data_IF_101390932258
#
_entry.id   IF_101390932258
#
_cell.length_a   1.000
_cell.length_b   1.000
_cell.length_c   1.000
_cell.angle_alpha   90.00
_cell.angle_beta   90.00
_cell.angle_gamma   90.00
#
_symmetry.space_group_name_H-M   'P 1'
#
loop_
_entity.id
_entity.type
_entity.pdbx_description
1 polymer ?
#
# COMPACT_ATOMS: atom_id res chain seq x y z
N UNK A 1 -14.93 -69.09 43.00
CA UNK A 1 -13.94 -69.21 41.94
C UNK A 1 -14.65 -67.82 40.99
N UNK A 2 -13.79 -66.70 40.89
CA UNK A 2 -14.48 -65.83 39.87
C UNK A 2 -12.90 -66.26 39.04
N UNK A 3 -12.79 -65.69 37.54
CA UNK A 3 -13.71 -65.10 36.58
C UNK A 3 -13.72 -64.91 35.07
N UNK A 4 -13.43 -64.28 34.26
CA UNK A 4 -14.78 -63.99 32.97
C UNK A 4 -15.02 -63.44 31.42
N UNK A 5 -16.01 -62.76 31.18
CA UNK A 5 -15.76 -61.98 29.93
C UNK A 5 -16.95 -61.97 29.40
N UNK A 6 -17.30 -60.72 28.36
CA UNK A 6 -17.72 -59.75 28.36
C UNK A 6 -18.97 -58.72 27.90
N UNK A 7 -18.73 -57.77 28.17
CA UNK A 7 -20.18 -57.04 27.52
C UNK A 7 -19.92 -56.22 26.69
N UNK A 8 -20.70 -55.76 25.43
CA UNK A 8 -20.15 -54.71 24.29
C UNK A 8 -22.06 -53.86 24.08
N UNK A 9 -22.38 -52.88 24.34
CA UNK A 9 -23.41 -51.97 23.97
C UNK A 9 -22.85 -50.50 23.81
N UNK A 10 -23.61 -50.20 22.09
CA UNK A 10 -23.41 -49.49 21.63
C UNK A 10 -24.21 -48.04 21.83
N UNK A 11 -23.73 -46.71 21.95
CA UNK A 11 -24.79 -45.35 21.94
C UNK A 11 -24.46 -44.83 20.84
N UNK A 12 -25.52 -44.05 19.93
CA UNK A 12 -25.66 -43.74 19.10
C UNK A 12 -26.08 -42.50 19.02
N UNK A 13 -25.72 -41.45 18.54
CA UNK A 13 -25.17 -39.53 18.93
C UNK A 13 -27.02 -39.52 17.73
N UNK A 14 -27.88 -38.70 18.24
CA UNK A 14 -28.47 -37.60 17.22
C UNK A 14 -27.41 -36.13 16.65
N UNK A 15 -27.66 -36.39 15.30
CA UNK A 15 -27.85 -34.79 14.95
C UNK A 15 -28.64 -33.90 14.76
N UNK A 16 -28.98 -32.60 14.98
CA UNK A 16 -29.84 -32.22 14.85
C UNK A 16 -29.48 -31.40 13.35
N UNK A 17 -30.30 -31.12 12.20
CA UNK A 17 -30.46 -30.18 11.52
C UNK A 17 -31.27 -29.13 11.74
N UNK A 18 -31.02 -27.81 11.63
CA UNK A 18 -32.38 -27.45 11.34
C UNK A 18 -32.26 -26.45 10.03
N UNK A 19 -33.21 -26.31 9.51
CA UNK A 19 -33.77 -25.98 8.41
C UNK A 19 -34.69 -25.57 8.38
N UNK A 20 -35.41 -23.90 8.30
CA UNK A 20 -36.69 -23.64 8.51
C UNK A 20 -36.99 -22.55 7.65
N UNK A 21 -37.49 -22.78 6.78
CA UNK A 21 -37.96 -21.53 5.65
C UNK A 21 -38.92 -20.24 6.60
N UNK A 22 -38.97 -19.18 6.12
CA UNK A 22 -39.85 -18.14 6.32
C UNK A 22 -39.85 -17.48 4.98
N UNK A 23 -41.40 -17.35 4.44
CA UNK A 23 -41.67 -17.12 3.79
C UNK A 23 -42.59 -15.88 3.56
N UNK A 24 -42.63 -14.85 3.29
CA UNK A 24 -43.22 -13.11 2.82
C UNK A 24 -44.33 -13.07 3.87
N UNK A 25 -43.84 -11.23 3.92
CA UNK A 25 -44.55 -10.08 3.81
C UNK A 25 -43.35 -8.86 3.18
N UNK A 26 -43.57 -8.55 2.03
CA UNK A 26 -43.24 -7.01 1.40
C UNK A 26 -43.62 -5.89 2.43
N UNK A 27 -42.44 -5.32 2.94
CA UNK A 27 -42.54 -3.97 3.95
C UNK A 27 -41.07 -3.47 3.51
N UNK A 28 -41.14 -2.30 2.29
CA UNK A 28 -40.10 -2.01 1.72
C UNK A 28 -39.71 -0.69 3.63
N UNK A 29 -38.90 -1.09 4.13
CA UNK A 29 -38.19 -0.36 5.19
C UNK A 29 -36.90 -0.53 5.19
N UNK A 30 -35.83 0.79 4.38
CA UNK A 30 -34.68 0.60 4.11
C UNK A 30 -33.78 0.12 5.68
N UNK A 31 -32.96 -0.81 5.53
CA UNK A 31 -32.29 -1.27 6.44
C UNK A 31 -31.44 -0.09 6.66
N UNK A 32 -31.19 0.63 7.70
CA UNK A 32 -30.26 1.17 8.04
C UNK A 32 -28.75 0.25 7.79
N UNK A 33 -27.55 0.64 7.65
CA UNK A 33 -26.66 0.02 7.29
C UNK A 33 -26.30 -0.29 8.83
N UNK A 34 -26.09 -2.01 9.19
CA UNK A 34 -26.12 -2.28 10.12
C UNK A 34 -24.62 -1.49 11.27
N UNK A 35 -24.71 -0.55 12.21
CA UNK A 35 -23.62 -0.01 12.58
C UNK A 35 -22.25 -0.80 13.53
N UNK A 36 -21.37 -0.61 13.07
CA UNK A 36 -20.56 -1.59 13.40
C UNK A 36 -20.10 -1.19 14.60
N UNK A 37 -20.06 -2.88 15.56
CA UNK A 37 -19.49 -3.03 16.72
C UNK A 37 -18.74 -1.64 17.58
N UNK A 38 -18.93 -1.24 18.69
CA UNK A 38 -18.05 -0.33 19.56
C UNK A 38 -16.79 -1.40 19.64
N UNK A 39 -15.29 -0.67 19.34
CA UNK A 39 -13.94 -0.58 19.38
C UNK A 39 -13.88 -1.60 20.83
N UNK A 40 -14.63 -1.52 21.70
CA UNK A 40 -14.24 -2.20 23.11
C UNK A 40 -15.06 -3.68 23.10
N UNK A 41 -15.70 -3.82 22.37
CA UNK A 41 -16.51 -5.06 21.86
C UNK A 41 -15.79 -5.63 21.09
N UNK A 42 -14.72 -5.22 20.20
CA UNK A 42 -14.20 -5.92 19.10
C UNK A 42 -13.09 -6.90 19.92
N UNK A 43 -12.99 -6.89 20.72
CA UNK A 43 -11.96 -7.29 21.98
C UNK A 43 -12.25 -8.54 22.02
N UNK A 44 -13.65 -8.91 22.37
CA UNK A 44 -13.77 -10.18 22.96
C UNK A 44 -14.04 -11.23 21.59
N UNK A 45 -13.59 -12.42 21.76
CA UNK A 45 -13.00 -13.21 21.02
C UNK A 45 -14.13 -13.39 20.01
N UNK A 46 -14.95 -13.85 20.11
CA UNK A 46 -16.25 -14.23 20.09
C UNK A 46 -17.16 -13.30 18.75
N UNK A 47 -16.69 -12.53 19.06
CA UNK A 47 -17.45 -11.27 18.58
C UNK A 47 -16.50 -10.04 17.72
N UNK A 48 -15.10 -10.25 17.46
CA UNK A 48 -13.97 -10.17 16.68
C UNK A 48 -13.85 -10.83 15.75
N UNK A 49 -14.77 -11.40 15.17
CA UNK A 49 -14.57 -12.25 13.91
C UNK A 49 -15.30 -11.36 12.76
N UNK A 50 -16.15 -10.16 13.38
CA UNK A 50 -17.26 -9.32 12.46
C UNK A 50 -17.12 -8.09 12.83
N UNK A 51 -15.73 -7.81 13.57
CA UNK A 51 -15.37 -6.35 13.54
C UNK A 51 -14.35 -6.13 12.13
N UNK A 52 -15.19 -5.28 11.43
CA UNK A 52 -14.39 -4.85 9.84
C UNK A 52 -14.05 -3.53 10.44
N UNK A 53 -12.32 -3.44 10.01
CA UNK A 53 -11.53 -2.40 10.05
C UNK A 53 -11.92 -1.32 9.05
N UNK A 54 -11.88 -0.02 9.20
CA UNK A 54 -12.52 1.59 8.50
C UNK A 54 -11.06 1.56 7.73
N UNK A 55 -10.79 0.67 6.89
CA UNK A 55 -9.00 0.89 6.26
C UNK A 55 -9.67 2.31 5.03
N UNK A 56 -8.47 2.45 4.84
CA UNK A 56 -8.55 3.42 3.58
C UNK A 56 -8.19 2.87 2.05
N UNK A 57 -7.54 2.03 1.92
CA UNK A 57 -7.28 1.45 0.33
C UNK A 57 -8.00 0.37 0.23
N UNK A 58 -7.52 -0.53 1.43
CA UNK A 58 -8.22 -2.21 1.94
C UNK A 58 -9.40 -2.01 1.78
N UNK A 59 -10.20 -2.98 1.41
CA UNK A 59 -11.78 -3.54 1.63
C UNK A 59 -11.91 -3.77 3.16
N UNK A 60 -12.36 -3.29 4.18
CA UNK A 60 -12.32 -4.26 5.27
C UNK A 60 -13.57 -5.31 5.64
N UNK A 61 -14.46 -5.47 5.06
CA UNK A 61 -15.74 -6.23 4.49
C UNK A 61 -14.83 -7.16 3.94
N UNK A 62 -13.91 -7.23 2.54
CA UNK A 62 -13.05 -8.36 2.36
C UNK A 62 -12.33 -8.55 3.19
N UNK A 63 -11.13 -8.42 4.02
CA UNK A 63 -10.67 -8.64 5.13
C UNK A 63 -10.93 -9.82 5.74
N UNK A 64 -12.54 -9.41 6.50
CA UNK A 64 -13.33 -9.84 7.38
C UNK A 64 -13.73 -11.49 6.83
N UNK A 65 -13.87 -10.75 5.75
CA UNK A 65 -14.62 -12.37 4.45
C UNK A 65 -13.64 -13.37 4.52
N UNK A 66 -12.02 -12.69 4.44
CA UNK A 66 -10.67 -13.79 4.08
C UNK A 66 -10.59 -14.50 5.14
N UNK A 67 -10.66 -13.32 6.52
CA UNK A 67 -10.52 -14.52 7.78
C UNK A 67 -11.52 -15.68 7.98
N UNK A 68 -12.85 -15.50 7.42
CA UNK A 68 -13.99 -16.90 7.75
C UNK A 68 -13.86 -17.60 6.18
N UNK A 69 -12.67 -17.20 5.14
CA UNK A 69 -12.27 -17.66 4.54
C UNK A 69 -11.26 -19.09 5.01
N UNK A 70 -10.34 -18.30 5.44
CA UNK A 70 -8.89 -18.97 6.61
C UNK A 70 -9.71 -20.12 7.19
N UNK A 71 -10.55 -19.91 8.16
CA UNK A 71 -11.14 -20.70 8.95
C UNK A 71 -12.03 -21.70 8.47
N UNK A 72 -12.55 -21.65 6.98
CA UNK A 72 -13.52 -22.93 6.04
C UNK A 72 -12.32 -23.61 5.68
N UNK A 73 -11.27 -23.17 5.45
CA UNK A 73 -10.03 -23.97 4.87
C UNK A 73 -9.76 -23.22 3.42
N UNK A 74 -9.83 -22.12 3.14
CA UNK A 74 -9.57 -21.61 1.15
C UNK A 74 -7.97 -22.29 1.88
N UNK A 75 -7.81 -22.94 0.85
CA UNK A 75 -6.12 -23.23 -0.23
C UNK A 75 -5.27 -22.02 -0.43
N UNK A 76 -5.86 -21.04 -1.22
CA UNK A 76 -5.15 -19.77 -1.62
C UNK A 76 -5.01 -18.84 -0.76
N UNK A 77 -5.77 -18.32 0.21
CA UNK A 77 -5.90 -17.74 1.72
C UNK A 77 -4.49 -17.93 2.31
N UNK A 78 -4.42 -19.48 2.93
CA UNK A 78 -3.58 -20.11 3.60
C UNK A 78 -2.42 -20.25 2.85
N UNK A 79 -2.15 -20.41 1.42
CA UNK A 79 -0.88 -20.42 1.35
C UNK A 79 -0.72 -18.72 1.83
N UNK A 80 -0.97 -17.87 0.88
CA UNK A 80 -0.42 -16.62 0.87
C UNK A 80 -0.45 -15.76 2.12
N UNK A 81 -1.14 -16.41 3.22
CA UNK A 81 -1.30 -15.83 4.75
C UNK A 81 -0.13 -16.70 5.23
N UNK A 82 0.05 -17.81 4.82
CA UNK A 82 1.65 -18.95 5.09
C UNK A 82 3.13 -17.68 4.81
N UNK A 83 2.90 -17.03 3.30
CA UNK A 83 4.19 -16.62 2.44
C UNK A 83 4.41 -14.80 3.69
N UNK A 84 2.91 -14.10 3.90
CA UNK A 84 2.80 -13.44 4.80
C UNK A 84 3.30 -13.14 6.50
N UNK A 85 3.02 -14.51 7.03
CA UNK A 85 3.73 -14.49 8.07
C UNK A 85 5.17 -15.00 8.01
N UNK A 86 5.53 -15.38 6.81
CA UNK A 86 7.14 -15.92 7.06
C UNK A 86 7.41 -14.18 7.10
N UNK A 87 7.24 -13.18 6.32
CA UNK A 87 7.76 -11.97 6.32
C UNK A 87 7.29 -11.24 7.60
N UNK A 88 6.34 -11.06 8.16
CA UNK A 88 5.71 -10.27 9.96
C UNK A 88 6.76 -11.28 10.69
N UNK A 89 6.83 -12.46 10.84
CA UNK A 89 7.77 -13.08 11.67
C UNK A 89 9.59 -12.66 11.76
N UNK A 90 9.88 -12.15 10.08
CA UNK A 90 11.35 -11.77 10.10
C UNK A 90 11.16 -10.16 10.63
N UNK A 91 10.23 -9.71 10.60
CA UNK A 91 10.00 -8.14 10.78
C UNK A 91 9.92 -7.98 12.29
N UNK A 92 8.91 -9.20 13.18
CA UNK A 92 9.40 -8.81 14.43
C UNK A 92 10.57 -8.27 15.23
N UNK A 93 11.80 -8.81 15.05
CA UNK A 93 13.05 -8.44 15.44
C UNK A 93 14.03 -7.66 14.70
N UNK A 94 13.57 -7.07 13.50
CA UNK A 94 14.26 -5.91 13.31
C UNK A 94 14.08 -4.25 13.31
N UNK A 95 14.80 -3.61 13.45
CA UNK A 95 14.27 -2.09 14.15
C UNK A 95 13.79 -2.00 15.48
N UNK A 96 13.22 -1.27 15.93
CA UNK A 96 12.37 -0.28 15.28
C UNK A 96 13.08 1.15 14.66
N UNK A 97 12.56 1.93 13.75
CA UNK A 97 13.47 2.43 12.71
C UNK A 97 13.23 3.72 12.70
N UNK A 98 14.29 4.82 12.51
CA UNK A 98 13.60 5.96 12.77
C UNK A 98 14.74 7.13 11.85
N UNK A 99 13.81 8.48 11.61
CA UNK A 99 14.63 9.04 10.64
C UNK A 99 15.66 10.15 11.90
N UNK A 100 15.47 9.70 12.95
CA UNK A 100 17.22 10.93 14.03
C UNK A 100 18.15 9.88 14.04
N UNK A 101 18.48 8.51 13.34
CA UNK A 101 19.81 7.62 13.73
C UNK A 101 20.63 8.31 12.59
N UNK A 102 20.72 8.86 11.24
CA UNK A 102 21.19 9.00 10.29
C UNK A 102 22.28 10.04 10.82
N UNK A 103 22.89 10.00 10.12
CA UNK A 103 24.41 11.02 10.91
C UNK A 103 24.41 12.26 10.26
N UNK A 104 23.94 12.10 8.43
CA UNK A 104 23.97 13.58 8.43
C UNK A 104 22.86 14.40 8.82
N UNK A 105 22.51 15.83 9.12
CA UNK A 105 22.06 16.79 10.15
C UNK A 105 21.03 17.10 8.44
N UNK A 106 20.07 17.02 8.14
CA UNK A 106 19.34 18.09 7.05
C UNK A 106 19.46 19.64 7.29
N UNK A 107 19.32 20.21 6.23
CA UNK A 107 19.46 21.60 6.35
C UNK A 107 18.90 22.30 7.17
N UNK A 108 17.81 22.16 7.73
CA UNK A 108 16.80 23.00 8.30
C UNK A 108 17.67 22.77 9.85
N UNK A 109 18.69 21.96 10.16
CA UNK A 109 19.63 21.56 11.81
C UNK A 109 19.07 20.85 12.27
N UNK A 110 17.40 20.22 12.03
CA UNK A 110 16.71 18.92 12.91
C UNK A 110 17.03 18.25 12.65
N UNK A 111 17.21 16.90 13.15
CA UNK A 111 17.49 15.21 12.68
C UNK A 111 16.09 14.93 12.56
N UNK A 112 14.85 15.24 12.76
CA UNK A 112 13.36 15.20 12.82
C UNK A 112 13.11 15.30 11.16
N UNK A 113 13.55 15.78 10.44
CA UNK A 113 13.13 15.97 9.30
C UNK A 113 13.82 14.39 8.36
N UNK A 114 13.31 14.58 7.85
CA UNK A 114 13.31 13.17 6.81
C UNK A 114 14.31 13.62 5.39
N UNK A 115 15.43 12.84 5.46
CA UNK A 115 16.46 13.30 4.34
C UNK A 115 16.77 11.99 3.33
N UNK A 116 16.68 12.33 1.67
CA UNK A 116 17.41 11.70 0.88
C UNK A 116 17.85 12.55 0.14
N UNK A 117 18.85 11.92 -1.09
CA UNK A 117 19.53 12.24 -2.18
C UNK A 117 18.71 11.66 -3.26
N UNK A 118 19.08 12.59 -4.48
CA UNK A 118 18.36 12.10 -5.49
C UNK A 118 19.42 11.05 -6.22
N UNK A 119 19.11 10.12 -6.92
CA UNK A 119 19.73 8.56 -6.64
C UNK A 119 20.75 8.67 -8.34
N UNK A 120 20.15 9.97 -9.33
CA UNK A 120 21.14 9.72 -10.07
C UNK A 120 22.07 10.99 -10.30
N UNK A 121 22.09 11.95 -9.31
CA UNK A 121 22.59 12.81 -9.35
C UNK A 121 24.42 12.72 -8.83
N UNK A 122 25.63 12.97 -9.56
CA UNK A 122 26.96 12.57 -9.32
C UNK A 122 27.43 13.81 -9.25
N UNK A 123 28.91 14.05 -8.86
CA UNK A 123 29.47 14.97 -8.51
C UNK A 123 30.60 15.09 -9.93
N UNK A 124 30.47 16.13 -10.44
CA UNK A 124 31.70 16.61 -11.53
C UNK A 124 32.58 16.89 -11.80
N UNK A 125 32.99 17.14 -10.17
CA UNK A 125 34.61 17.95 -9.81
C UNK A 125 35.43 17.15 -8.78
N UNK A 126 36.02 16.72 -8.22
CA UNK A 126 36.85 16.01 -7.52
C UNK A 126 36.67 16.36 -6.39
N UNK A 127 36.19 16.37 -5.18
CA UNK A 127 36.48 16.92 -3.74
C UNK A 127 38.12 17.73 -3.68
N UNK A 128 37.70 19.31 -3.05
CA UNK A 128 38.43 19.75 -2.35
C UNK A 128 38.04 20.91 -1.31
N UNK A 129 38.87 21.18 -0.99
CA UNK A 129 38.64 22.23 0.72
C UNK A 129 37.68 23.16 0.29
N UNK A 130 37.94 24.03 -1.27
CA UNK A 130 36.61 25.23 -1.12
C UNK A 130 35.39 24.48 -2.12
N UNK A 131 35.32 23.19 -2.60
CA UNK A 131 34.41 22.54 -3.24
C UNK A 131 34.31 20.68 -2.50
N UNK A 132 33.90 20.73 -0.93
CA UNK A 132 34.08 19.74 -0.47
C UNK A 132 33.01 18.34 -1.08
N UNK A 133 31.80 18.77 -1.85
CA UNK A 133 30.56 17.65 -2.46
C UNK A 133 31.30 17.18 -3.55
N UNK A 134 31.98 18.44 -4.03
CA UNK A 134 32.38 17.46 -6.18
C UNK A 134 31.73 18.36 -6.73
N UNK A 135 31.18 19.75 -6.56
CA UNK A 135 29.73 20.12 -7.38
C UNK A 135 30.45 20.96 -8.51
N UNK A 136 29.57 21.33 -9.10
CA UNK A 136 27.86 21.01 -9.43
C UNK A 136 27.63 19.68 -9.69
N UNK A 137 26.58 19.19 -9.02
CA UNK A 137 26.25 17.74 -9.76
C UNK A 137 25.48 17.35 -11.13
N UNK A 138 25.80 16.57 -11.71
CA UNK A 138 25.40 16.25 -13.20
C UNK A 138 23.88 15.09 -12.99
N UNK A 139 22.99 14.65 -13.73
CA UNK A 139 22.18 13.91 -14.13
C UNK A 139 23.00 12.80 -14.75
N UNK A 140 23.37 11.44 -14.44
CA UNK A 140 23.49 10.30 -14.76
C UNK A 140 22.49 9.20 -14.97
N UNK A 141 21.12 9.43 -15.55
CA UNK A 141 19.99 8.60 -15.75
C UNK A 141 20.30 6.63 -15.86
N UNK A 142 19.42 6.83 -14.67
CA UNK A 142 19.45 4.76 -14.47
C UNK A 142 21.14 4.59 -13.73
N UNK A 143 21.74 5.54 -13.71
CA UNK A 143 23.46 5.23 -12.92
C UNK A 143 23.27 5.60 -11.00
N UNK A 144 22.94 5.31 -10.36
CA UNK A 144 23.01 5.01 -8.81
C UNK A 144 24.00 5.21 -8.26
N UNK A 145 24.05 6.78 -7.74
CA UNK A 145 25.35 7.47 -6.97
C UNK A 145 24.88 6.74 -5.36
N UNK A 146 26.14 6.17 -5.33
CA UNK A 146 26.08 5.50 -3.69
C UNK A 146 26.51 6.58 -2.53
N UNK A 147 26.74 7.82 -2.99
CA UNK A 147 26.38 8.66 -1.44
C UNK A 147 24.74 8.45 -1.19
N UNK A 148 23.89 7.98 -2.11
CA UNK A 148 22.51 8.18 -1.43
C UNK A 148 21.90 7.03 -0.44
N UNK A 149 23.08 5.91 -0.61
CA UNK A 149 23.03 5.13 0.72
C UNK A 149 23.76 5.47 2.23
N UNK A 150 24.70 6.69 1.77
CA UNK A 150 24.64 6.92 3.33
C UNK A 150 23.64 7.82 4.08
N UNK A 151 22.90 8.02 3.28
CA UNK A 151 21.20 8.86 4.20
C UNK A 151 20.37 7.75 4.24
N UNK A 152 20.38 7.00 5.41
CA UNK A 152 19.28 6.08 5.83
C UNK A 152 18.00 5.73 5.60
N UNK A 153 17.20 7.03 5.75
CA UNK A 153 15.97 7.57 6.31
C UNK A 153 14.86 6.68 4.80
N UNK A 154 15.43 6.95 3.44
CA UNK A 154 14.80 6.02 2.73
C UNK A 154 14.35 4.74 2.94
N UNK A 155 15.76 3.64 3.12
CA UNK A 155 15.52 2.28 3.43
C UNK A 155 15.16 2.22 4.42
N UNK A 156 15.32 2.38 5.68
CA UNK A 156 14.76 2.91 6.56
C UNK A 156 13.57 2.72 6.89
N UNK A 157 12.82 3.98 6.43
CA UNK A 157 11.58 4.23 5.68
C UNK A 157 10.83 2.94 5.14
N UNK A 158 11.59 2.11 4.09
CA UNK A 158 10.92 1.37 2.60
C UNK A 158 10.30 0.05 4.11
N UNK A 159 11.23 -0.03 4.74
CA UNK A 159 11.54 -1.69 5.82
C UNK A 159 10.34 -1.33 6.96
N UNK A 160 10.17 -0.14 7.58
CA UNK A 160 9.29 -0.08 8.31
C UNK A 160 7.77 0.67 8.26
N UNK A 161 7.37 0.78 6.83
CA UNK A 161 6.25 0.68 6.35
C UNK A 161 6.02 -0.29 5.89
N UNK A 162 6.64 -1.15 5.42
CA UNK A 162 6.67 -2.72 5.06
C UNK A 162 5.79 -3.61 6.61
N UNK A 163 6.89 -3.58 7.11
CA UNK A 163 7.39 -4.55 8.66
C UNK A 163 5.56 -3.70 9.12
N UNK A 164 5.37 -2.38 9.52
CA UNK A 164 4.02 -1.89 9.95
C UNK A 164 3.00 -2.78 9.31
N UNK A 165 2.92 -2.66 7.89
CA UNK A 165 1.82 -3.10 7.16
C UNK A 165 1.58 -4.90 7.51
N UNK A 166 2.76 -5.96 7.41
CA UNK A 166 2.54 -6.92 7.51
C UNK A 166 2.17 -7.46 8.75
N UNK A 167 3.33 -7.16 9.94
CA UNK A 167 2.58 -6.80 11.05
C UNK A 167 1.35 -6.83 11.53
N UNK A 168 0.58 -5.56 11.53
CA UNK A 168 -0.74 -5.20 11.31
C UNK A 168 -1.90 -6.80 10.53
N UNK A 169 -1.52 -6.71 9.81
CA UNK A 169 -2.55 -7.92 8.71
C UNK A 169 -1.86 -9.39 9.54
N UNK A 170 -0.68 -9.61 9.58
CA UNK A 170 -0.59 -10.72 10.38
C UNK A 170 -1.35 -10.84 11.66
N UNK A 171 -1.22 -10.09 12.49
CA UNK A 171 -1.86 -9.85 14.15
C UNK A 171 -3.65 -9.85 13.80
N UNK A 172 -4.15 -9.00 12.71
CA UNK A 172 -5.67 -9.45 12.08
C UNK A 172 -5.99 -11.01 11.91
N UNK A 173 -5.52 -11.56 11.13
CA UNK A 173 -5.66 -12.99 10.84
C UNK A 173 -5.22 -14.05 11.93
N UNK A 174 -4.24 -14.06 12.84
CA UNK A 174 -3.85 -14.25 13.86
C UNK A 174 -4.54 -14.28 15.00
N UNK A 175 -4.71 -12.93 15.31
CA UNK A 175 -4.81 -12.27 16.42
C UNK A 175 -3.65 -12.84 17.74
N UNK A 176 -2.46 -12.97 16.64
CA UNK A 176 -1.36 -13.34 17.87
C UNK A 176 -0.80 -11.58 18.81
N UNK A 177 -0.38 -11.44 19.66
CA UNK A 177 -0.41 -9.90 20.03
C UNK A 177 0.77 -9.46 20.06
N UNK A 178 1.91 -10.20 19.81
CA UNK A 178 3.15 -9.78 19.31
C UNK A 178 3.57 -9.19 18.25
N UNK A 179 2.19 -9.50 17.05
CA UNK A 179 2.44 -8.40 15.73
C UNK A 179 2.21 -6.90 15.98
N UNK A 180 0.86 -7.29 16.64
CA UNK A 180 0.40 -6.08 16.87
C UNK A 180 1.02 -5.14 18.20
N UNK A 181 1.46 -5.41 19.14
CA UNK A 181 2.52 -5.07 19.95
C UNK A 181 3.99 -4.28 18.95
N UNK A 182 4.22 -4.85 18.20
CA UNK A 182 5.33 -4.79 17.21
C UNK A 182 5.08 -3.54 16.70
N UNK A 183 3.97 -3.80 16.02
CA UNK A 183 3.44 -2.57 14.74
C UNK A 183 3.13 -1.59 15.69
N UNK A 184 2.65 -1.29 16.35
CA UNK A 184 2.17 -0.24 17.53
C UNK A 184 3.78 0.48 17.96
N UNK A 185 4.70 -0.51 18.21
CA UNK A 185 6.05 0.12 18.78
C UNK A 185 6.71 0.68 17.55
N UNK A 186 6.35 0.46 16.16
CA UNK A 186 7.26 0.88 15.30
C UNK A 186 6.91 2.42 14.71
N UNK A 187 5.26 1.99 14.56
CA UNK A 187 4.36 3.56 14.18
C UNK A 187 4.69 4.52 15.47
N UNK A 188 5.26 4.21 16.51
CA UNK A 188 5.34 5.00 17.89
C UNK A 188 6.27 6.16 17.13
N UNK A 189 7.45 5.01 17.19
CA UNK A 189 8.91 5.40 17.04
C UNK A 189 8.78 6.50 15.90
N UNK A 190 8.48 5.99 15.02
CA UNK A 190 8.52 6.77 13.49
C UNK A 190 7.61 8.10 13.67
N UNK A 191 6.78 7.59 14.18
CA UNK A 191 5.45 8.75 14.00
C UNK A 191 4.75 10.00 15.23
N UNK A 192 5.08 9.22 16.48
CA UNK A 192 4.72 9.68 17.49
C UNK A 192 5.59 10.36 18.46
N UNK A 193 6.25 9.71 19.00
CA UNK A 193 7.49 9.22 20.17
C UNK A 193 8.63 10.76 19.96
N UNK A 194 8.29 11.78 20.90
CA UNK A 194 8.97 12.98 20.71
C UNK A 194 10.13 12.93 20.30
N UNK A 195 11.12 11.96 20.86
CA UNK A 195 12.83 11.63 20.79
C UNK A 195 13.02 11.05 19.37
N UNK A 196 11.93 10.32 18.47
CA UNK A 196 12.30 9.81 17.56
C UNK A 196 11.45 9.94 16.15
N UNK A 197 10.19 11.12 16.63
CA UNK A 197 9.40 10.80 15.38
C UNK A 197 9.87 11.64 13.94
N UNK A 198 9.27 11.74 13.16
CA UNK A 198 9.54 12.59 11.68
C UNK A 198 8.24 13.72 12.15
N UNK A 199 8.84 14.80 11.27
CA UNK A 199 8.57 15.79 11.05
C UNK A 199 7.15 15.57 9.56
N UNK A 200 6.06 15.95 10.14
CA UNK A 200 5.14 15.78 8.58
C UNK A 200 5.29 16.50 7.38
N UNK A 201 6.32 16.36 6.71
CA UNK A 201 6.94 16.80 5.48
C UNK A 201 7.57 16.34 4.74
N UNK A 202 8.27 16.28 3.81
CA UNK A 202 9.23 16.13 2.95
C UNK A 202 10.17 17.32 2.43
N UNK A 203 10.22 17.90 2.67
CA UNK A 203 10.86 19.38 2.66
C UNK A 203 12.70 18.85 1.89
N UNK A 204 13.03 17.77 2.85
CA UNK A 204 14.57 18.05 2.11
C UNK A 204 14.35 15.82 1.47
N UNK A 205 13.44 15.75 1.02
CA UNK A 205 13.27 14.46 -0.10
C UNK A 205 14.17 14.66 -1.29
N UNK A 206 15.11 13.54 -1.53
CA UNK A 206 15.82 13.96 -2.70
C UNK A 206 16.24 14.65 -3.25
N UNK A 207 17.00 16.20 -2.29
CA UNK A 207 18.27 17.07 -2.21
C UNK A 207 19.09 16.98 -3.10
N UNK A 208 19.36 17.73 -3.83
CA UNK A 208 20.95 17.55 -4.40
C UNK A 208 22.11 18.78 -4.01
N UNK A 209 22.85 17.76 -3.84
CA UNK A 209 23.89 18.77 -3.24
C UNK A 209 24.34 20.03 -4.17
N UNK A 210 24.58 21.05 -3.24
CA UNK A 210 25.07 22.82 -3.96
C UNK A 210 23.54 23.52 -5.09
N UNK A 211 22.35 22.38 -5.01
CA UNK A 211 21.73 22.55 -6.43
C UNK A 211 19.99 23.38 -5.54
N UNK A 212 19.79 22.22 -4.75
CA UNK A 212 18.94 22.15 -3.92
C UNK A 212 18.78 21.57 -2.67
N UNK A 213 17.64 21.50 -1.80
CA UNK A 213 17.70 20.94 -0.45
C UNK A 213 16.89 19.92 -0.38
N UNK A 214 15.77 19.81 -0.88
CA UNK A 214 14.83 18.65 -1.61
C UNK A 214 14.03 18.83 -3.04
N UNK A 215 13.03 18.13 -3.27
CA UNK A 215 12.07 18.45 -4.86
C UNK A 215 10.92 17.80 -4.60
N UNK A 216 9.72 17.90 -4.90
CA UNK A 216 8.25 17.72 -5.60
C UNK A 216 8.77 16.18 -5.93
N UNK A 217 9.37 15.84 -6.45
CA UNK A 217 9.58 14.19 -6.90
C UNK A 217 10.19 13.49 -5.57
N UNK A 218 10.30 13.84 -5.07
CA UNK A 218 10.64 13.22 -3.51
C UNK A 218 9.48 12.72 -2.82
N UNK A 219 8.26 13.39 -2.99
CA UNK A 219 7.73 12.77 -2.46
C UNK A 219 6.95 11.49 -2.53
N UNK A 220 7.17 11.19 -4.13
CA UNK A 220 7.27 9.68 -4.61
C UNK A 220 7.61 8.17 -3.53
N UNK A 221 9.11 8.81 -2.60
CA UNK A 221 9.18 7.98 -1.83
C UNK A 221 8.57 6.95 -0.70
N UNK A 222 7.35 8.57 -0.02
CA UNK A 222 6.29 8.05 0.78
C UNK A 222 4.69 7.68 -0.13
N UNK A 223 5.03 7.81 -1.09
CA UNK A 223 3.40 7.78 -1.97
C UNK A 223 2.87 6.49 -2.41
N UNK A 224 3.86 5.47 -2.69
CA UNK A 224 3.77 4.64 -3.06
C UNK A 224 3.37 3.42 -1.81
N UNK A 225 3.79 4.09 -0.83
CA UNK A 225 3.63 2.81 0.64
C UNK A 225 2.81 3.79 2.10
N UNK A 226 2.83 5.16 2.05
CA UNK A 226 2.39 5.68 2.63
C UNK A 226 0.92 4.85 3.37
N UNK A 227 -0.16 4.87 2.34
CA UNK A 227 -1.57 3.84 2.32
C UNK A 227 -1.59 3.00 2.97
N UNK A 228 -0.42 2.09 3.18
CA UNK A 228 -0.28 0.98 3.56
C UNK A 228 0.01 1.51 5.78
N UNK A 229 0.39 2.40 5.72
CA UNK A 229 0.86 2.37 7.08
C UNK A 229 -0.74 2.95 7.32
N UNK A 230 -1.45 3.83 6.75
CA UNK A 230 -2.80 4.37 6.73
C UNK A 230 -3.46 3.30 7.28
N UNK A 231 -3.56 2.28 6.59
CA UNK A 231 -4.33 0.96 6.53
C UNK A 231 -3.81 0.24 7.73
N UNK A 232 -2.66 -0.17 7.98
CA UNK A 232 -1.83 -0.86 9.47
C UNK A 232 -2.57 0.22 10.27
N UNK A 233 -2.86 1.33 10.67
CA UNK A 233 -3.17 2.24 12.39
C UNK A 233 -4.63 1.72 12.11
N UNK A 234 -5.29 1.92 11.01
CA UNK A 234 -6.96 1.49 10.70
C UNK A 234 -7.26 -0.26 11.15
N UNK A 235 -6.31 -0.78 10.79
CA UNK A 235 -6.54 -2.50 11.03
C UNK A 235 -6.66 -2.59 12.99
N UNK A 236 -5.06 -1.99 13.28
CA UNK A 236 -4.74 -1.79 14.53
C UNK A 236 -5.79 -1.03 15.50
N UNK A 237 -6.31 -0.01 15.15
CA UNK A 237 -8.01 0.37 15.32
C UNK A 237 -8.67 0.06 16.09
N UNK A 238 -9.15 -1.62 15.33
CA UNK A 238 -10.10 -2.88 15.80
C UNK A 238 -10.30 -3.65 16.40
N UNK A 239 -9.16 -2.76 18.03
CA UNK A 239 -8.82 -3.22 19.21
C UNK A 239 -7.64 -4.22 19.20
N UNK A 240 -6.46 -3.95 18.58
CA UNK A 240 -4.79 -4.44 18.75
C UNK A 240 -4.72 -4.36 20.35
N UNK A 241 -3.98 -5.16 20.66
CA UNK A 241 -3.08 -4.89 21.86
C UNK A 241 -2.09 -4.03 21.69
N UNK A 242 -1.43 -3.02 22.39
CA UNK A 242 -0.89 -1.95 22.54
C UNK A 242 -1.02 -0.62 21.49
N UNK A 243 -1.99 -0.70 20.76
CA UNK A 243 -2.48 0.42 19.91
C UNK A 243 -3.68 0.95 20.67
N UNK A 244 -3.29 2.47 21.01
CA UNK A 244 -3.68 2.64 22.20
C UNK A 244 -5.00 3.93 21.17
N UNK A 245 -6.38 4.46 22.02
CA UNK A 245 -6.97 5.63 20.79
C UNK A 245 -6.36 7.17 21.27
N UNK A 246 -5.26 7.12 22.23
CA UNK A 246 -4.13 8.64 21.79
C UNK A 246 -3.30 7.90 20.99
N UNK A 247 -3.10 6.78 20.76
CA UNK A 247 -1.94 6.76 19.60
C UNK A 247 -2.84 7.23 18.32
N UNK A 248 -4.14 6.49 17.91
CA UNK A 248 -4.82 6.49 17.31
C UNK A 248 -4.79 8.15 16.99
N UNK A 249 -5.21 8.32 17.76
CA UNK A 249 -5.82 10.40 17.88
C UNK A 249 -4.41 11.05 17.26
N UNK A 250 -3.12 10.72 17.76
CA UNK A 250 -1.93 11.20 17.21
C UNK A 250 -1.41 10.74 16.15
N UNK A 251 -1.60 9.49 15.77
CA UNK A 251 -1.23 9.32 14.20
C UNK A 251 -1.94 9.73 13.29
N UNK A 252 -4.05 10.24 13.66
CA UNK A 252 -4.76 11.34 12.56
C UNK A 252 -4.04 12.40 12.76
N UNK A 253 -3.52 13.10 13.84
CA UNK A 253 -3.00 14.38 14.10
C UNK A 253 -2.06 14.63 12.99
N UNK A 254 -0.87 13.57 12.83
CA UNK A 254 0.41 13.48 12.27
C UNK A 254 0.13 13.90 10.97
N UNK A 255 -0.73 12.84 10.35
CA UNK A 255 -1.27 12.72 8.68
C UNK A 255 -2.25 13.73 8.12
N UNK A 256 -3.05 14.60 9.07
CA UNK A 256 -3.25 15.89 8.88
C UNK A 256 -2.55 17.06 8.79
N UNK A 257 -1.25 17.24 9.40
CA UNK A 257 -0.29 18.07 9.33
C UNK A 257 0.09 17.69 7.70
N UNK A 258 0.93 16.20 7.67
CA UNK A 258 1.27 16.14 6.37
C UNK A 258 0.31 15.93 5.24
N UNK A 259 -0.78 15.86 5.78
CA UNK A 259 -1.98 16.45 3.98
C UNK A 259 -1.69 17.82 4.00
N UNK A 260 -1.68 18.88 5.45
CA UNK A 260 -1.82 20.04 5.03
C UNK A 260 -0.25 20.47 4.05
N UNK A 261 0.60 20.40 4.79
CA UNK A 261 2.14 20.54 4.13
C UNK A 261 2.20 19.97 2.78
N UNK A 262 1.64 18.89 2.11
CA UNK A 262 1.44 18.34 0.56
C UNK A 262 0.91 18.95 0.10
N UNK A 263 -0.34 18.93 0.35
CA UNK A 263 -1.24 20.75 -0.59
C UNK A 263 -1.17 22.02 -0.71
N UNK A 264 -0.16 22.37 0.45
CA UNK A 264 0.42 23.44 0.78
C UNK A 264 1.68 24.19 -0.01
N UNK A 265 2.78 23.30 0.22
CA UNK A 265 4.07 23.67 0.14
C UNK A 265 4.00 23.57 -1.29
N UNK A 266 5.53 23.93 -1.85
CA UNK A 266 6.34 24.21 -3.04
C UNK A 266 6.34 22.43 -3.69
N UNK A 267 7.19 21.61 -3.06
CA UNK A 267 7.39 20.50 -3.49
C UNK A 267 5.93 19.46 -3.50
N UNK A 268 4.60 19.72 -2.77
CA UNK A 268 3.60 19.22 -2.94
C UNK A 268 3.39 19.74 -4.11
N UNK A 269 3.08 21.06 -4.50
CA UNK A 269 2.35 21.81 -5.68
C UNK A 269 3.11 21.45 -7.08
N UNK A 270 4.78 21.23 -6.62
CA UNK A 270 5.30 20.91 -7.90
C UNK A 270 4.90 19.34 -8.44
N UNK A 271 5.09 18.67 -7.10
CA UNK A 271 4.62 16.84 -7.82
C UNK A 271 2.92 16.86 -7.73
N UNK A 272 2.31 17.72 -7.77
CA UNK A 272 0.67 17.50 -7.68
C UNK A 272 0.42 17.71 -9.53
N UNK A 273 1.65 19.10 -9.69
CA UNK A 273 1.42 18.81 -11.20
C UNK A 273 2.33 18.26 -12.27
N UNK A 274 2.90 17.09 -11.87
CA UNK A 274 3.28 15.81 -13.06
C UNK A 274 2.53 15.36 -13.44
N UNK A 275 2.68 14.86 -14.68
CA UNK A 275 2.10 14.09 -15.77
C UNK A 275 2.10 12.79 -15.98
N UNK A 276 2.90 12.07 -15.37
CA UNK A 276 3.11 10.78 -15.07
C UNK A 276 2.86 10.25 -13.98
N UNK A 277 2.94 9.11 -13.68
CA UNK A 277 3.26 8.51 -12.50
C UNK A 277 3.57 9.29 -11.06
N UNK A 278 4.13 10.15 -11.23
CA UNK A 278 4.22 10.84 -10.10
C UNK A 278 3.13 11.61 -9.52
N UNK A 279 2.11 12.29 -10.45
CA UNK A 279 0.87 12.67 -10.27
C UNK A 279 0.17 12.10 -10.14
N UNK A 280 0.08 10.52 -10.34
CA UNK A 280 -0.67 9.55 -10.10
C UNK A 280 -0.83 9.50 -8.54
N UNK A 281 0.34 9.12 -8.14
CA UNK A 281 0.67 8.42 -6.53
C UNK A 281 1.29 9.79 -6.25
N UNK A 282 0.61 11.05 -6.10
CA UNK A 282 0.39 12.28 -5.62
C UNK A 282 -1.23 12.09 -4.70
N UNK A 283 -1.96 11.86 -6.10
CA UNK A 283 -3.40 11.67 -6.08
C UNK A 283 -4.24 11.17 -4.77
N UNK A 284 -3.12 9.55 -5.46
CA UNK A 284 -3.18 8.40 -4.51
C UNK A 284 -3.36 8.62 -2.50
N UNK A 285 -1.52 9.41 -2.80
CA UNK A 285 -1.29 9.67 -1.20
C UNK A 285 -2.81 10.94 -0.77
N UNK A 286 -3.16 11.72 -1.56
CA UNK A 286 -3.88 13.03 -1.28
C UNK A 286 -4.77 12.51 -0.62
N UNK A 287 -5.58 11.52 -1.42
CA UNK A 287 -7.04 11.14 -1.54
C UNK A 287 -7.24 10.34 0.28
N UNK A 288 -5.84 9.45 -0.28
CA UNK A 288 -5.70 8.20 1.25
C UNK A 288 -5.33 9.05 2.60
N UNK A 289 -4.97 10.31 2.67
CA UNK A 289 -4.46 10.56 3.91
C UNK A 289 -5.94 11.68 4.03
N UNK A 290 -6.98 12.50 3.30
CA UNK A 290 -7.98 12.36 3.74
C UNK A 290 -9.38 11.76 3.94
N UNK A 291 -9.18 10.82 3.93
CA UNK A 291 -10.07 9.67 3.93
C UNK A 291 -9.73 9.19 5.57
N UNK A 292 -8.35 9.00 5.96
CA UNK A 292 -7.62 8.38 7.14
C UNK A 292 -8.24 9.69 7.96
N UNK A 293 -7.75 10.66 7.46
CA UNK A 293 -8.23 12.34 8.72
C UNK A 293 -9.91 12.47 8.50
N UNK A 294 -10.62 11.79 7.58
CA UNK A 294 -12.00 11.68 7.73
C UNK A 294 -12.80 12.73 6.93
N UNK A 295 -12.17 13.36 6.15
CA UNK A 295 -12.06 14.01 5.23
C UNK A 295 -12.92 13.55 3.49
N UNK A 296 -13.81 12.76 3.84
CA UNK A 296 -14.92 12.43 2.72
C UNK A 296 -14.85 13.56 1.33
N UNK A 297 -15.34 14.58 1.75
CA UNK A 297 -15.41 15.48 0.74
C UNK A 297 -14.28 15.99 -0.11
N UNK A 298 -13.16 16.16 0.41
CA UNK A 298 -12.10 15.93 -0.14
C UNK A 298 -11.28 14.81 -0.72
N UNK A 299 -11.60 13.57 -0.21
CA UNK A 299 -11.31 11.96 -0.79
C UNK A 299 -12.28 12.25 -2.26
N UNK A 300 -13.35 12.17 -2.40
CA UNK A 300 -14.20 12.44 -3.44
C UNK A 300 -13.68 13.24 -4.68
N UNK A 301 -13.58 14.42 -4.19
CA UNK A 301 -13.03 15.81 -5.08
C UNK A 301 -11.79 15.05 -5.50
N UNK A 302 -10.87 14.62 -5.09
CA UNK A 302 -9.41 14.33 -5.39
C UNK A 302 -9.65 12.75 -6.71
N UNK A 303 -10.46 12.19 -6.18
CA UNK A 303 -10.48 10.78 -7.06
C UNK A 303 -11.54 11.06 -8.17
N UNK A 304 -12.61 11.93 -8.12
CA UNK A 304 -13.48 12.53 -9.27
C UNK A 304 -12.82 13.40 -10.29
N UNK A 305 -11.68 14.15 -9.80
CA UNK A 305 -10.61 15.01 -10.46
C UNK A 305 -9.91 14.20 -11.14
N UNK A 306 -9.23 12.99 -10.88
CA UNK A 306 -7.86 12.44 -11.40
C UNK A 306 -8.64 11.68 -12.76
N UNK A 307 -10.03 11.48 -12.88
CA UNK A 307 -10.39 10.87 -14.23
C UNK A 307 -9.83 12.21 -15.84
N UNK A 308 -10.05 12.96 -15.28
CA UNK A 308 -9.64 14.25 -15.99
C UNK A 308 -8.22 14.69 -16.04
N UNK A 309 -7.94 15.01 -15.01
CA UNK A 309 -6.12 15.50 -14.20
C UNK A 309 -5.16 14.25 -14.71
N UNK A 310 -5.49 12.72 -14.63
CA UNK A 310 -4.74 11.91 -14.85
C UNK A 310 -5.23 10.84 -16.02
N UNK A 311 -6.48 10.27 -15.87
CA UNK A 311 -6.69 8.95 -16.45
C UNK A 311 -6.87 9.31 -18.20
N UNK A 312 -7.49 10.54 -18.35
CA UNK A 312 -7.86 11.10 -19.72
C UNK A 312 -6.04 11.53 -20.29
N UNK A 313 -5.24 11.90 -20.10
CA UNK A 313 -3.78 12.16 -20.27
C UNK A 313 -2.89 10.84 -19.94
N UNK A 314 -2.88 9.97 -18.97
CA UNK A 314 -2.47 8.78 -18.59
C UNK A 314 -2.89 7.73 -19.54
N UNK A 315 -3.86 7.21 -19.78
CA UNK A 315 -4.18 6.71 -20.61
C UNK A 315 -4.83 6.91 -22.61
N UNK A 316 -3.93 6.08 -22.97
CA UNK A 316 -4.15 5.99 -24.14
C UNK A 316 -5.34 4.96 -25.01
N UNK A 317 -6.06 4.98 -25.88
CA UNK A 317 -7.18 4.34 -26.53
C UNK A 317 -6.97 2.83 -26.44
N UNK A 318 -5.84 2.35 -26.45
CA UNK A 318 -5.51 1.15 -26.56
C UNK A 318 -4.59 0.59 -25.00
N UNK A 319 -4.94 1.15 -24.23
CA UNK A 319 -3.97 0.83 -23.00
C UNK A 319 -2.86 1.47 -22.51
N UNK A 320 -1.96 1.81 -23.82
CA UNK A 320 -0.53 2.03 -23.43
C UNK A 320 -0.57 3.57 -22.62
N UNK A 321 0.41 3.59 -21.68
CA UNK A 321 0.45 4.70 -20.82
C UNK A 321 1.84 5.92 -21.76
N UNK A 322 1.78 6.76 -22.34
CA UNK A 322 2.61 7.53 -23.12
C UNK A 322 3.77 7.84 -22.34
N UNK A 323 3.99 8.58 -21.02
CA UNK A 323 4.66 9.27 -20.54
C UNK A 323 5.72 8.23 -20.12
N UNK A 324 5.14 6.99 -19.77
CA UNK A 324 5.93 5.81 -19.62
C UNK A 324 6.25 4.97 -20.36
N UNK A 325 5.86 5.04 -21.15
CA UNK A 325 6.37 3.94 -22.63
C UNK A 325 8.12 4.79 -22.87
N UNK A 326 8.21 5.82 -22.71
CA UNK A 326 9.54 6.62 -22.63
C UNK A 326 10.49 6.34 -22.02
N UNK A 327 10.41 5.42 -21.21
CA UNK A 327 11.17 5.04 -20.27
C UNK A 327 12.01 3.82 -20.24
N UNK A 328 13.44 3.90 -19.48
CA UNK A 328 14.38 2.48 -20.21
C UNK A 328 13.97 1.47 -19.39
N UNK A 329 12.76 1.38 -18.16
CA UNK A 329 12.19 0.42 -18.13
C UNK A 329 10.45 0.58 -18.22
N UNK A 330 9.87 0.74 -19.07
CA UNK A 330 8.94 0.75 -19.71
C UNK A 330 7.81 -0.03 -19.45
N UNK A 331 8.23 -1.49 -19.26
CA UNK A 331 7.51 -2.34 -18.33
C UNK A 331 7.42 -2.15 -16.87
N UNK A 332 8.27 -1.83 -16.04
CA UNK A 332 7.98 -1.25 -14.50
C UNK A 332 7.45 -0.12 -14.23
N UNK A 333 7.28 0.70 -15.26
CA UNK A 333 6.65 2.45 -15.31
C UNK A 333 5.17 2.28 -15.59
N UNK A 334 4.73 1.36 -16.51
CA UNK A 334 2.88 1.10 -16.62
C UNK A 334 3.24 0.27 -15.33
N UNK A 335 3.45 -0.57 -15.18
CA UNK A 335 2.96 -1.51 -14.02
C UNK A 335 2.89 -0.45 -12.54
N UNK A 336 4.50 0.50 -12.39
CA UNK A 336 4.22 1.53 -11.11
C UNK A 336 2.68 2.34 -11.47
N UNK A 337 2.91 3.00 -11.79
CA UNK A 337 1.55 4.29 -12.53
C UNK A 337 0.49 3.64 -12.08
N UNK A 338 -0.27 2.31 -12.54
CA UNK A 338 -0.88 0.79 -12.55
C UNK A 338 -1.38 0.78 -10.86
N UNK A 339 -0.22 0.42 -9.95
CA UNK A 339 -0.65 0.68 -8.45
C UNK A 339 -0.92 2.03 -7.74
N UNK A 340 -0.52 3.06 -8.52
CA UNK A 340 -1.14 4.11 -8.19
C UNK A 340 -2.83 4.65 -8.52
N UNK A 341 -2.53 4.32 -9.46
CA UNK A 341 -4.06 4.16 -10.36
C UNK A 341 -5.60 3.25 -9.62
N UNK A 342 -4.84 1.88 -9.27
CA UNK A 342 -5.86 0.83 -8.90
C UNK A 342 -6.10 0.85 -7.44
N UNK A 343 -5.19 1.83 -6.58
CA UNK A 343 -5.66 1.75 -5.28
C UNK A 343 -6.25 3.33 -5.31
N UNK A 344 -6.11 4.06 -6.00
CA UNK A 344 -7.00 5.33 -6.16
C UNK A 344 -8.53 5.18 -6.74
N UNK A 345 -8.40 3.81 -7.22
CA UNK A 345 -9.93 3.28 -7.67
C UNK A 345 -10.76 2.61 -6.83
N UNK A 346 -9.73 1.88 -5.60
CA UNK A 346 -9.93 1.21 -4.23
C UNK A 346 -10.46 2.44 -3.24
N UNK A 347 -9.82 3.49 -2.91
CA UNK A 347 -10.08 5.02 -2.32
C UNK A 347 -11.50 5.38 -2.69
N UNK A 348 -11.40 5.43 -3.94
CA UNK A 348 -12.93 6.10 -4.52
C UNK A 348 -14.12 5.36 -4.32
N UNK A 349 -14.18 3.71 -3.67
CA UNK A 349 -15.09 3.16 -3.78
C UNK A 349 -15.94 3.76 -2.16
N UNK A 350 -15.01 4.17 -1.28
CA UNK A 350 -15.07 3.92 0.09
C UNK A 350 -16.04 5.94 -0.11
N UNK A 351 -15.77 6.47 -1.21
CA UNK A 351 -16.77 7.90 -1.46
C UNK A 351 -17.82 7.56 -2.70
N UNK A 352 -18.33 6.80 -2.73
CA UNK A 352 -18.94 6.28 -3.93
C UNK A 352 -18.14 6.69 -5.57
N UNK A 353 -17.29 6.29 -6.04
CA UNK A 353 -16.52 6.57 -6.71
C UNK A 353 -15.80 5.82 -7.38
N UNK A 354 -16.34 5.19 -8.68
CA UNK A 354 -15.92 4.36 -9.64
C UNK A 354 -15.23 4.32 -10.53
N UNK A 355 -13.99 4.67 -10.52
CA UNK A 355 -12.80 4.81 -11.58
C UNK A 355 -12.67 3.80 -12.64
N UNK A 356 -12.96 2.59 -11.79
CA UNK A 356 -13.09 1.55 -13.40
C UNK A 356 -14.09 1.81 -14.05
N UNK A 357 -15.14 1.93 -13.78
CA UNK A 357 -16.19 2.56 -14.58
C UNK A 357 -16.01 3.64 -15.93
N UNK A 358 -15.16 4.70 -15.03
CA UNK A 358 -14.55 5.60 -16.01
C UNK A 358 -14.06 5.17 -17.49
N UNK A 359 -14.33 6.34 -18.94
CA UNK A 359 -13.61 5.68 -19.91
C UNK A 359 -13.36 7.30 -20.40
N UNK A 360 -11.89 7.29 -20.96
CA UNK A 360 -11.59 8.45 -21.71
C UNK A 360 -12.46 9.25 -22.67
N UNK A 361 -12.30 10.61 -22.93
CA UNK A 361 -12.71 10.82 -24.27
C UNK A 361 -12.17 10.13 -25.47
N UNK A 362 -11.00 9.19 -25.62
CA UNK A 362 -10.12 8.70 -26.82
C UNK A 362 -10.87 7.39 -26.35
N UNK A 363 -11.37 7.10 -25.64
CA UNK A 363 -11.40 5.43 -25.39
C UNK A 363 -10.66 4.86 -24.40
N UNK A 364 -9.64 5.41 -23.90
CA UNK A 364 -8.89 4.73 -23.05
C UNK A 364 -9.73 4.04 -21.26
N UNK A 365 -9.31 3.28 -20.65
CA UNK A 365 -9.92 3.00 -19.55
C UNK A 365 -8.41 2.13 -18.27
N UNK A 366 -9.02 2.13 -17.17
CA UNK A 366 -7.86 1.12 -16.61
C UNK A 366 -7.37 -0.22 -16.41
N UNK A 367 -9.11 -0.73 -17.29
CA UNK A 367 -9.49 -1.90 -17.64
C UNK A 367 -8.33 -2.42 -19.39
N UNK A 368 -8.30 -1.49 -19.72
CA UNK A 368 -7.16 -1.36 -20.97
C UNK A 368 -6.10 -1.43 -20.38
N UNK A 369 -5.50 -0.37 -19.69
CA UNK A 369 -4.33 -0.31 -19.37
C UNK A 369 -3.95 -1.18 -18.72
N UNK A 370 -4.89 -2.13 -17.52
CA UNK A 370 -4.36 -3.46 -16.93
C UNK A 370 -4.39 -4.67 -18.38
N UNK A 371 -5.02 -4.22 -19.18
CA UNK A 371 -4.96 -5.49 -20.46
C UNK A 371 -3.91 -4.88 -21.13
N UNK A 372 -3.37 -4.37 -21.73
CA UNK A 372 -2.23 -3.79 -22.47
C UNK A 372 -1.22 -4.57 -21.69
N UNK A 373 -0.91 -4.65 -20.80
CA UNK A 373 0.50 -5.39 -20.17
C UNK A 373 -0.01 -6.77 -19.74
N UNK A 374 -0.79 -7.65 -20.17
CA UNK A 374 -1.38 -8.99 -20.26
C UNK A 374 -0.25 -9.94 -21.26
N UNK A 375 0.02 -9.86 -22.45
CA UNK A 375 0.44 -10.37 -23.22
C UNK A 375 2.30 -10.41 -22.44
N UNK A 376 2.63 -9.57 -22.41
CA UNK A 376 4.14 -9.71 -21.50
C UNK A 376 4.11 -10.41 -20.25
N UNK A 377 3.10 -10.47 -19.42
CA UNK A 377 2.85 -10.65 -17.85
C UNK A 377 2.55 -12.13 -18.06
N UNK A 378 2.02 -12.83 -19.23
CA UNK A 378 1.40 -14.18 -18.96
C UNK A 378 2.54 -14.63 -19.72
N UNK A 379 3.23 -14.03 -21.01
CA UNK A 379 4.03 -14.87 -21.91
C UNK A 379 5.45 -14.24 -21.98
N UNK A 380 5.93 -13.30 -21.27
CA UNK A 380 7.74 -12.81 -21.16
C UNK A 380 7.58 -12.00 -21.52
N UNK A 381 8.86 -11.16 -21.93
CA UNK A 381 9.30 -10.49 -22.31
C UNK A 381 9.76 -10.01 -23.72
N UNK A 382 9.31 -10.93 -24.09
CA UNK A 382 9.63 -11.39 -25.90
C UNK A 382 8.23 -10.92 -26.26
N UNK A 383 7.22 -10.59 -25.30
CA UNK A 383 5.85 -9.95 -25.94
C UNK A 383 5.43 -8.51 -25.39
N UNK A 384 6.28 -7.77 -24.99
CA UNK A 384 6.34 -6.73 -24.52
C UNK A 384 7.67 -5.98 -25.84
N UNK A 385 6.43 -5.13 -26.31
CA UNK A 385 6.67 -4.37 -27.75
C UNK A 385 7.57 -2.92 -27.43
N UNK A 386 8.60 -2.72 -26.04
CA UNK A 386 8.69 -1.18 -25.74
C UNK A 386 10.73 -2.20 -24.96
N UNK A 387 11.53 -1.37 -25.17
CA UNK A 387 12.54 -1.49 -24.59
C UNK A 387 12.38 -1.30 -22.49
N UNK A 388 12.65 -2.76 -22.12
CA UNK A 388 12.70 -2.50 -20.01
C UNK A 388 14.49 -3.52 -19.98
N UNK A 389 14.72 -2.97 -18.99
CA UNK A 389 16.24 -2.88 -18.53
C UNK A 389 16.28 -4.29 -17.97
N UNK A 390 14.94 -3.89 -16.44
CA UNK A 390 15.03 -5.20 -15.88
C UNK A 390 13.77 -6.07 -15.87
N UNK A 391 13.33 -6.53 -16.96
CA UNK A 391 11.93 -6.52 -17.11
C UNK A 391 11.35 -8.19 -16.14
N UNK A 392 10.40 -7.90 -15.44
CA UNK A 392 9.70 -8.96 -14.12
C UNK A 392 8.21 -9.30 -14.85
N UNK A 393 8.08 -10.04 -15.13
CA UNK A 393 6.47 -10.47 -15.44
C UNK A 393 5.72 -10.66 -14.12
N UNK A 394 6.28 -11.05 -13.04
CA UNK A 394 5.33 -10.65 -11.96
C UNK A 394 4.91 -9.06 -11.46
N UNK A 395 5.90 -8.41 -11.88
CA UNK A 395 5.30 -6.93 -11.41
C UNK A 395 4.02 -6.55 -11.80
N UNK A 396 3.42 -6.71 -12.86
CA UNK A 396 1.87 -6.80 -13.31
C UNK A 396 0.55 -7.08 -12.33
N UNK A 397 0.67 -8.85 -11.55
CA UNK A 397 0.33 -9.48 -11.09
C UNK A 397 -0.71 -8.77 -9.79
N UNK A 398 -0.61 -7.79 -9.05
CA UNK A 398 -1.32 -7.23 -8.55
C UNK A 398 -2.21 -6.28 -8.97
N UNK A 399 -1.91 -5.13 -9.96
CA UNK A 399 -2.73 -4.79 -10.69
C UNK A 399 -3.58 -5.62 -11.45
N UNK A 400 -3.39 -7.13 -12.42
CA UNK A 400 -4.08 -7.70 -12.74
C UNK A 400 -4.98 -8.16 -11.91
N UNK A 401 -5.22 -8.38 -10.80
CA UNK A 401 -6.03 -9.10 -9.37
C UNK A 401 -6.53 -7.83 -9.36
N UNK A 402 -6.22 -6.63 -8.90
CA UNK A 402 -6.99 -5.42 -9.05
C UNK A 402 -8.31 -5.41 -9.93
N UNK A 403 -7.78 -5.78 -11.40
CA UNK A 403 -8.86 -5.77 -12.54
C UNK A 403 -9.97 -6.85 -12.59
N UNK A 404 -9.03 -7.98 -11.66
CA UNK A 404 -10.04 -9.00 -12.13
C UNK A 404 -11.50 -8.86 -11.08
N UNK A 405 -10.83 -8.47 -9.62
CA UNK A 405 -12.02 -7.68 -8.92
C UNK A 405 -12.96 -7.12 -9.38
N UNK A 406 -12.53 -6.00 -10.18
CA UNK A 406 -13.27 -5.18 -10.42
C UNK A 406 -13.99 -5.44 -11.67
N UNK A 407 -13.79 -6.83 -12.14
CA UNK A 407 -14.95 -7.56 -13.27
C UNK A 407 -14.10 -7.84 -14.40
N UNK A 408 -12.92 -7.49 -14.49
CA UNK A 408 -12.50 -7.64 -15.92
C UNK A 408 -11.91 -9.75 -15.98
N UNK A 409 -12.53 -9.99 -17.15
CA UNK A 409 -12.51 -11.18 -17.54
C UNK A 409 -11.25 -11.23 -18.21
N UNK A 410 -10.85 -10.95 -18.93
CA UNK A 410 -9.40 -11.12 -19.04
C UNK A 410 -8.26 -11.21 -18.04
N UNK A 411 -8.26 -9.82 -17.22
CA UNK A 411 -7.44 -10.09 -16.37
C UNK A 411 -7.82 -11.68 -15.33
N UNK A 412 -8.90 -11.47 -14.82
CA UNK A 412 -8.97 -12.89 -14.05
C UNK A 412 -8.62 -14.37 -15.03
N UNK A 413 -8.64 -14.45 -16.52
CA UNK A 413 -8.33 -15.40 -16.91
C UNK A 413 -6.34 -15.58 -17.20
N UNK A 414 -5.81 -14.14 -16.98
CA UNK A 414 -4.72 -14.35 -17.17
C UNK A 414 -4.03 -14.34 -15.50
N UNK A 415 -4.71 -14.39 -14.95
CA UNK A 415 -3.92 -14.81 -13.20
C UNK A 415 -3.16 -15.84 -13.26
N UNK A 416 -3.92 -16.76 -13.81
CA UNK A 416 -2.95 -18.16 -13.54
C UNK A 416 -1.75 -18.22 -14.51
N UNK A 417 -1.81 -17.55 -15.30
CA UNK A 417 -0.40 -17.75 -16.33
C UNK A 417 0.79 -16.50 -16.05
N UNK A 418 0.80 -15.86 -14.82
CA UNK A 418 1.29 -14.44 -14.25
C UNK A 418 1.98 -15.45 -13.62
N UNK A 419 3.74 -15.81 -13.31
CA UNK A 419 4.49 -16.21 -11.54
C UNK A 419 4.14 -15.34 -11.30
N UNK A 420 3.97 -15.81 -9.76
CA UNK A 420 4.43 -15.49 -8.60
C UNK A 420 6.19 -14.55 -8.26
N UNK A 421 5.56 -13.71 -7.41
CA UNK A 421 6.94 -12.71 -6.62
C UNK A 421 7.46 -13.66 -6.10
N UNK A 422 9.00 -13.95 -5.72
CA UNK A 422 10.09 -14.31 -4.83
C UNK A 422 9.20 -14.49 -3.64
N UNK A 423 8.38 -13.28 -3.10
CA UNK A 423 7.64 -13.29 -1.47
C UNK A 423 6.63 -13.92 -1.68
N UNK A 424 5.96 -15.22 -2.60
CA UNK A 424 4.96 -15.87 -2.68
C UNK A 424 3.25 -14.46 -3.16
N UNK A 425 2.64 -14.98 -3.78
CA UNK A 425 1.23 -14.10 -3.76
C UNK A 425 0.52 -13.45 -2.57
N UNK A 426 0.63 -12.14 -2.46
CA UNK A 426 0.06 -11.99 -0.82
C UNK A 426 -0.97 -11.37 -1.14
N UNK A 427 -1.54 -10.99 -2.48
CA UNK A 427 -3.09 -9.95 -2.63
C UNK A 427 -4.08 -11.02 -2.06
N UNK A 428 -4.08 -12.19 -2.42
CA UNK A 428 -5.49 -12.93 -1.40
C UNK A 428 -5.70 -12.60 -0.25
N UNK A 429 -4.43 -11.94 1.03
CA UNK A 429 -4.67 -11.52 2.14
C UNK A 429 -4.41 -10.16 2.44
N UNK A 430 -3.70 -9.41 1.16
CA UNK A 430 -3.90 -7.84 1.09
C UNK A 430 -4.39 -7.52 0.17
N UNK A 431 -5.49 -7.31 -0.24
CA UNK A 431 -6.37 -7.26 -1.59
C UNK A 431 -6.27 -5.93 -2.17
N UNK A 432 -5.07 -5.50 -2.24
CA UNK A 432 -4.59 -4.30 -2.70
C UNK A 432 -3.58 -4.41 -3.72
N UNK A 433 -3.61 -3.10 -5.08
CA UNK A 433 -2.07 -3.40 -5.80
C UNK A 433 -0.63 -2.84 -5.12
N UNK A 434 0.23 -3.56 -4.88
CA UNK A 434 1.46 -3.13 -4.41
C UNK A 434 2.48 -3.56 -5.35
N UNK A 435 3.72 -2.21 -4.96
CA UNK A 435 4.97 -2.14 -5.99
C UNK A 435 5.74 -3.60 -5.83
N UNK A 436 5.80 -4.83 -6.72
CA UNK A 436 6.22 -5.92 -6.73
C UNK A 436 7.29 -6.10 -7.45
N UNK A 437 7.99 -5.14 -7.68
CA UNK A 437 9.67 -5.23 -8.41
C UNK A 437 10.31 -4.33 -8.22
N UNK A 438 11.58 -4.23 -8.02
CA UNK A 438 12.49 -3.09 -7.36
C UNK A 438 12.55 -1.88 -7.58
N UNK A 439 12.59 -0.68 -7.28
CA UNK A 439 12.50 0.50 -6.39
C UNK A 439 13.42 1.44 -6.06
N UNK A 440 14.88 0.68 -5.98
CA UNK A 440 15.89 1.11 -5.09
C UNK A 440 16.11 2.38 -6.60
N UNK A 441 16.06 2.46 -7.93
CA UNK A 441 16.35 2.88 -8.87
C UNK A 441 15.08 3.81 -8.72
N UNK A 442 14.12 3.72 -8.33
CA UNK A 442 13.02 4.67 -8.85
C UNK A 442 13.11 6.20 -8.16
N UNK A 443 13.06 7.22 -8.71
CA UNK A 443 12.93 8.72 -8.29
C UNK A 443 12.63 9.41 -9.36
#
# INVERSE_FOLDING_TARGET
MLPPSRSRFRLSLIVATVAGLLATTAGAAGAAPAQQPPPQVCALPIISLACQPDTVVLDGTRLTKNRVGLLLGDRTLRTSLTDLLKQADAALTKGPWTVVDKERVPPSGDKHDYLSLAPYWWPSQPATADNPQGCPYVQRDGVLNPETTAVPDKAERLTAFSSIYQLSLAWFYTRKPEYAQRAALDLRTWFLDAATKMNPNLDFAQGIPCKNDGRGIGIIEFAYTFTQVLDAARILDAGAPGWSKTDATAMKGWSADFLTWLRTSKNGTDEAAETNNHGSFYDMLSAGIALYAGDKALTKQIVTGAEKTRLDHQIAADGSQPEESTRTRSFHYHTFNLVALTRLAQIGRHVGVDLWAYRTPEGGSLFKAVDHLLPAATGGASLWPLPDLNFLQYAALDSVHAAADAGDAQAKAALAHIPAPPGGDLYPVRPAAEQLDDISVTG
#
